data_IF_795920714875
#
_entry.id   IF_795920714875
#
_cell.length_a   1.000
_cell.length_b   1.000
_cell.length_c   1.000
_cell.angle_alpha   90.00
_cell.angle_beta   90.00
_cell.angle_gamma   90.00
#
_symmetry.space_group_name_H-M   'P 1'
#
loop_
_entity.id
_entity.type
_entity.pdbx_description
1 polymer ?
#
# COMPACT_ATOMS: atom_id res chain seq x y z
N UNK A 1 -11.47 -9.03 8.75
CA UNK A 1 -13.28 -8.51 8.23
C UNK A 1 -13.36 -6.98 8.17
N UNK A 2 -13.90 -6.73 7.21
CA UNK A 2 -13.89 -5.30 6.85
C UNK A 2 -15.75 -4.83 6.92
N UNK A 3 -16.41 -5.59 6.80
CA UNK A 3 -18.29 -5.75 6.45
C UNK A 3 -18.34 -7.37 7.20
N UNK A 4 -19.53 -7.26 7.46
CA UNK A 4 -20.16 -8.31 7.70
C UNK A 4 -22.03 -7.71 7.63
N UNK A 5 -22.81 -9.18 7.29
CA UNK A 5 -24.39 -8.98 6.95
C UNK A 5 -24.61 -10.28 7.41
N UNK A 6 -26.08 -10.23 8.11
CA UNK A 6 -26.90 -11.01 8.20
C UNK A 6 -28.20 -10.94 8.53
N UNK A 7 -28.96 -11.42 9.85
CA UNK A 7 -30.34 -10.95 10.17
C UNK A 7 -30.54 -9.63 10.23
N UNK A 8 -31.76 -9.18 9.60
CA UNK A 8 -32.17 -7.53 9.76
C UNK A 8 -32.77 -7.10 11.25
N UNK A 9 -32.87 -8.51 12.12
CA UNK A 9 -33.87 -8.14 12.93
C UNK A 9 -33.33 -8.94 14.59
N UNK A 10 -33.43 -9.14 15.50
CA UNK A 10 -33.27 -9.83 16.83
C UNK A 10 -34.11 -10.80 16.60
N UNK A 11 -34.97 -10.95 16.00
CA UNK A 11 -36.05 -12.00 16.62
C UNK A 11 -36.30 -12.88 14.58
N UNK A 12 -35.50 -12.17 14.08
CA UNK A 12 -35.12 -13.35 12.85
C UNK A 12 -33.77 -13.93 12.67
N UNK A 13 -34.61 -15.16 12.19
CA UNK A 13 -33.18 -16.25 12.10
C UNK A 13 -32.73 -16.01 10.42
N UNK A 14 -31.71 -15.48 10.03
CA UNK A 14 -31.11 -15.50 9.12
C UNK A 14 -30.88 -16.44 8.16
N UNK A 15 -31.50 -15.91 7.08
CA UNK A 15 -31.36 -16.96 5.81
C UNK A 15 -29.67 -17.29 4.98
N UNK A 16 -29.04 -15.95 5.48
CA UNK A 16 -27.82 -16.11 4.92
C UNK A 16 -26.90 -14.91 5.67
N UNK A 17 -25.67 -15.70 6.02
CA UNK A 17 -24.71 -14.42 6.11
C UNK A 17 -23.52 -14.04 5.28
N UNK A 18 -23.16 -12.77 5.50
CA UNK A 18 -21.81 -12.51 4.33
C UNK A 18 -20.76 -12.00 5.22
N UNK A 19 -20.00 -12.00 4.53
CA UNK A 19 -18.06 -11.33 5.33
C UNK A 19 -17.59 -10.57 3.93
N UNK A 20 -17.19 -9.76 4.03
CA UNK A 20 -16.70 -8.80 3.37
C UNK A 20 -15.07 -8.81 4.08
N UNK A 21 -13.77 -9.66 3.61
CA UNK A 21 -12.78 -9.73 3.96
C UNK A 21 -11.58 -8.77 2.69
N UNK A 22 -10.89 -8.07 3.39
CA UNK A 22 -10.14 -7.06 2.83
C UNK A 22 -8.61 -8.05 3.12
N UNK A 23 -8.11 -8.30 2.14
CA UNK A 23 -6.64 -8.53 2.56
C UNK A 23 -5.23 -8.18 1.77
N UNK A 24 -4.24 -7.96 2.24
CA UNK A 24 -2.99 -7.77 1.58
C UNK A 24 -2.36 -8.53 1.31
N UNK A 25 -1.91 -8.98 -0.10
CA UNK A 25 -1.64 -10.32 -0.54
C UNK A 25 0.46 -10.05 -0.68
N UNK A 26 0.71 -10.81 0.05
CA UNK A 26 2.50 -10.99 0.41
C UNK A 26 2.99 -10.75 -1.33
N UNK A 27 4.07 -10.17 -1.18
CA UNK A 27 5.42 -10.55 -2.29
C UNK A 27 5.69 -12.29 -2.20
N UNK A 28 5.47 -12.64 -3.65
CA UNK A 28 5.90 -13.64 -3.46
C UNK A 28 4.65 -14.92 -3.62
N UNK A 29 3.56 -14.16 -3.52
CA UNK A 29 2.19 -15.47 -3.28
C UNK A 29 1.48 -14.44 -4.64
N UNK A 30 0.37 -15.69 -4.89
CA UNK A 30 -0.46 -14.86 -5.35
C UNK A 30 -1.93 -14.31 -4.93
N UNK A 31 -2.65 -13.72 -5.87
CA UNK A 31 -4.19 -13.77 -5.14
C UNK A 31 -5.04 -15.25 -5.37
N UNK A 32 -4.90 -16.10 -6.89
CA UNK A 32 -5.62 -17.23 -6.39
C UNK A 32 -4.99 -17.71 -5.28
N UNK A 33 -3.33 -18.16 -4.92
CA UNK A 33 -3.26 -19.14 -4.00
C UNK A 33 -3.64 -18.54 -2.35
N UNK A 34 -3.81 -17.33 -2.42
CA UNK A 34 -4.16 -16.68 -0.69
C UNK A 34 -5.90 -17.18 -0.94
N UNK A 35 -6.41 -17.30 -1.79
CA UNK A 35 -8.22 -18.10 -1.92
C UNK A 35 -8.36 -19.15 -2.00
N UNK A 36 -7.34 -19.52 -2.14
CA UNK A 36 -6.82 -21.24 -1.82
C UNK A 36 -6.90 -21.69 -0.95
N UNK A 37 -5.60 -20.58 -0.09
CA UNK A 37 -5.79 -20.58 1.77
C UNK A 37 -6.92 -20.82 2.14
N UNK A 38 -7.34 -19.85 2.14
CA UNK A 38 -8.68 -19.41 2.33
C UNK A 38 -9.81 -19.99 2.84
N UNK A 39 -9.79 -21.09 1.58
CA UNK A 39 -10.60 -22.11 0.94
C UNK A 39 -10.68 -23.00 2.03
N UNK A 40 -8.82 -23.82 1.88
CA UNK A 40 -8.92 -24.63 2.59
C UNK A 40 -8.94 -24.38 4.34
N UNK A 41 -8.92 -23.29 4.92
CA UNK A 41 -8.74 -22.93 6.10
C UNK A 41 -10.26 -22.89 6.54
N UNK A 42 -11.02 -22.41 5.93
CA UNK A 42 -12.82 -22.22 6.17
C UNK A 42 -13.15 -24.17 5.83
N UNK A 43 -12.81 -25.00 5.04
CA UNK A 43 -13.19 -26.20 4.88
C UNK A 43 -14.59 -26.24 5.35
N UNK A 44 -15.55 -25.93 4.89
CA UNK A 44 -16.80 -25.91 5.11
C UNK A 44 -17.75 -25.78 3.54
N UNK A 45 -18.31 -26.70 3.15
CA UNK A 45 -18.83 -26.70 1.71
C UNK A 45 -20.23 -25.70 1.82
N UNK A 46 -20.37 -25.26 3.18
CA UNK A 46 -21.54 -24.29 2.76
C UNK A 46 -21.33 -23.10 2.40
N UNK A 47 -20.49 -22.32 2.34
CA UNK A 47 -19.17 -21.24 2.83
C UNK A 47 -18.80 -20.73 1.55
N UNK A 48 -19.36 -20.13 0.50
CA UNK A 48 -18.96 -19.98 -0.90
C UNK A 48 -17.72 -19.11 -0.07
N UNK A 49 -16.89 -18.58 -1.25
CA UNK A 49 -15.63 -17.62 -1.48
C UNK A 49 -15.54 -17.23 -2.63
N UNK A 50 -15.67 -16.18 -2.49
CA UNK A 50 -15.51 -15.57 -4.10
C UNK A 50 -14.85 -14.48 -4.22
N UNK A 51 -13.94 -14.19 -5.50
CA UNK A 51 -13.35 -12.46 -5.29
C UNK A 51 -13.92 -11.99 -5.63
N UNK A 52 -13.98 -10.61 -5.06
CA UNK A 52 -15.10 -9.47 -5.84
C UNK A 52 -14.01 -8.34 -6.20
N UNK A 53 -12.85 -8.38 -5.75
CA UNK A 53 -11.66 -7.56 -6.87
C UNK A 53 -10.42 -7.91 -6.07
N UNK A 54 -9.17 -8.02 -6.83
CA UNK A 54 -7.93 -8.05 -6.43
C UNK A 54 -6.86 -7.41 -7.73
N UNK A 55 -5.65 -7.13 -6.78
CA UNK A 55 -4.58 -7.27 -7.84
C UNK A 55 -3.37 -8.29 -7.61
N UNK A 56 -2.85 -8.59 -8.20
CA UNK A 56 -1.69 -9.02 -7.88
C UNK A 56 -0.69 -8.32 -7.04
N UNK A 57 0.18 -8.57 -6.32
CA UNK A 57 1.07 -7.99 -5.31
C UNK A 57 2.43 -7.36 -6.17
N UNK A 58 2.72 -6.30 -5.79
CA UNK A 58 3.64 -5.24 -7.32
C UNK A 58 4.98 -6.00 -6.75
N UNK A 59 5.76 -5.77 -8.00
CA UNK A 59 6.78 -6.25 -7.79
C UNK A 59 7.78 -5.68 -6.86
N UNK A 60 9.03 -6.25 -6.72
CA UNK A 60 10.29 -5.35 -6.09
C UNK A 60 10.76 -4.70 -7.00
N UNK A 61 10.80 -3.52 -6.98
CA UNK A 61 12.07 -2.83 -7.97
C UNK A 61 13.25 -2.38 -7.45
N UNK A 62 14.27 -2.94 -8.39
CA UNK A 62 15.70 -2.76 -7.87
C UNK A 62 16.19 -1.75 -7.25
N UNK A 63 17.10 -2.37 -6.07
CA UNK A 63 17.87 -0.99 -5.46
C UNK A 63 19.39 -0.94 -5.70
N UNK A 64 19.75 -1.67 -6.24
CA UNK A 64 21.18 -2.32 -6.41
C UNK A 64 21.59 -1.56 -7.57
N UNK A 65 21.10 -0.09 -8.10
CA UNK A 65 20.97 0.30 -9.64
C UNK A 65 21.11 2.08 -9.56
N UNK A 66 21.41 2.47 -10.54
CA UNK A 66 21.65 4.55 -11.09
C UNK A 66 20.29 4.85 -10.19
N UNK A 67 18.90 4.12 -10.69
CA UNK A 67 18.19 5.26 -10.22
C UNK A 67 17.56 4.92 -9.06
N UNK A 68 17.69 3.85 -7.89
CA UNK A 68 17.51 3.97 -6.72
C UNK A 68 18.83 4.62 -6.17
N UNK A 69 20.58 4.93 -6.98
CA UNK A 69 21.10 5.76 -6.31
C UNK A 69 21.16 7.43 -6.81
N UNK A 70 20.39 8.26 -7.41
CA UNK A 70 19.77 9.21 -7.70
C UNK A 70 18.51 9.11 -6.95
N UNK A 71 17.84 8.36 -5.85
CA UNK A 71 16.70 8.59 -5.31
C UNK A 71 17.79 9.07 -3.49
N UNK A 72 18.62 8.04 -3.80
CA UNK A 72 19.79 8.37 -2.24
C UNK A 72 20.51 9.87 -2.42
N UNK A 73 20.95 10.09 -3.42
CA UNK A 73 21.38 11.21 -3.51
C UNK A 73 20.65 12.40 -3.61
N UNK A 74 19.75 12.13 -3.98
CA UNK A 74 18.68 13.28 -4.65
C UNK A 74 18.36 13.76 -2.57
N UNK A 75 18.18 12.35 -1.62
CA UNK A 75 17.57 12.36 -0.62
C UNK A 75 18.37 12.74 0.10
N UNK A 76 19.93 13.16 0.29
CA UNK A 76 20.95 13.53 0.57
C UNK A 76 21.42 14.43 0.74
N UNK A 77 21.17 15.65 -0.53
CA UNK A 77 20.84 16.69 -1.06
C UNK A 77 20.05 17.59 -0.23
N UNK A 78 18.60 16.96 0.03
CA UNK A 78 17.71 18.05 0.62
C UNK A 78 17.80 17.34 2.00
N UNK A 79 17.66 16.20 2.93
CA UNK A 79 17.70 15.96 4.19
C UNK A 79 18.91 15.45 4.57
N UNK A 80 20.06 16.51 4.82
CA UNK A 80 21.45 15.46 5.20
C UNK A 80 21.37 14.72 6.37
N UNK A 81 22.10 13.77 6.53
CA UNK A 81 21.99 12.82 7.49
C UNK A 81 21.05 12.12 7.74
N UNK A 82 20.35 11.83 6.34
CA UNK A 82 19.13 10.60 6.45
C UNK A 82 19.47 9.81 5.87
N UNK A 83 19.36 8.71 5.93
CA UNK A 83 19.76 6.93 4.77
C UNK A 83 18.34 6.72 4.55
N UNK A 84 18.31 6.56 2.60
CA UNK A 84 17.49 5.63 2.27
C UNK A 84 17.37 4.57 2.99
N UNK A 85 15.87 3.97 2.91
CA UNK A 85 15.66 2.73 3.36
C UNK A 85 14.56 1.92 2.59
N UNK A 86 14.22 1.14 1.85
CA UNK A 86 13.49 0.29 0.97
C UNK A 86 12.48 -0.41 1.49
N UNK A 87 11.47 -0.17 1.83
CA UNK A 87 10.39 -1.32 3.06
C UNK A 87 9.04 -1.85 1.90
N UNK A 88 8.53 -2.66 2.28
CA UNK A 88 7.58 -2.80 1.70
C UNK A 88 6.44 -2.28 2.16
N UNK A 89 5.50 -1.31 1.59
CA UNK A 89 4.16 -0.43 1.61
C UNK A 89 2.73 -1.35 1.96
N UNK A 90 2.58 -1.56 2.74
CA UNK A 90 0.90 -2.20 2.85
C UNK A 90 -0.22 -1.61 2.67
N UNK A 91 -0.14 -0.42 2.04
CA UNK A 91 -1.03 0.20 1.50
C UNK A 91 -1.36 0.19 -0.62
N UNK A 92 -1.88 0.30 -1.11
CA UNK A 92 -2.25 0.63 -2.52
C UNK A 92 -1.78 1.88 -3.49
N UNK A 93 -1.36 2.35 -4.06
CA UNK A 93 -1.25 3.41 -4.67
C UNK A 93 -1.11 2.76 -6.59
N UNK A 94 -1.60 4.03 -7.44
CA UNK A 94 -1.72 3.56 -8.57
C UNK A 94 -0.24 3.04 -9.61
N UNK A 95 0.95 2.63 -8.46
CA UNK A 95 2.81 1.73 -8.69
C UNK A 95 1.96 0.41 -9.70
N UNK A 96 0.96 -0.09 -8.78
CA UNK A 96 0.08 -1.48 -9.79
C UNK A 96 0.14 -1.26 -11.49
N UNK A 97 -0.02 0.13 -11.75
CA UNK A 97 -0.65 -0.07 -13.01
C UNK A 97 0.74 0.56 -13.85
N UNK A 98 1.61 1.31 -13.32
CA UNK A 98 3.12 1.17 -13.91
C UNK A 98 3.91 -0.02 -14.16
N UNK A 99 4.19 -0.39 -12.90
CA UNK A 99 4.59 -2.04 -12.96
C UNK A 99 4.20 -3.02 -14.10
N UNK A 100 3.29 -2.56 -15.05
CA UNK A 100 3.21 -3.45 -16.03
C UNK A 100 4.02 -3.02 -17.28
N UNK A 101 4.71 -1.40 -17.47
CA UNK A 101 5.30 -1.81 -18.22
C UNK A 101 6.80 -0.80 -18.05
N UNK A 102 6.79 -0.52 -16.80
CA UNK A 102 8.51 -0.40 -16.18
C UNK A 102 8.61 -0.94 -15.23
N UNK A 103 10.22 -1.19 -15.25
CA UNK A 103 10.86 -2.27 -13.97
C UNK A 103 10.75 -1.56 -12.89
N UNK A 104 11.04 -0.02 -13.09
CA UNK A 104 11.17 0.64 -12.05
C UNK A 104 10.23 1.71 -11.77
N UNK A 105 9.84 1.08 -10.46
CA UNK A 105 8.66 1.81 -9.78
C UNK A 105 8.86 2.57 -8.27
N UNK A 106 9.33 3.60 -8.33
CA UNK A 106 9.45 4.17 -6.72
C UNK A 106 8.38 4.90 -6.02
N UNK A 107 7.96 4.15 -5.16
CA UNK A 107 7.04 5.22 -3.96
C UNK A 107 8.04 6.23 -3.40
N UNK A 108 8.05 7.57 -3.63
CA UNK A 108 8.76 8.42 -2.54
C UNK A 108 7.86 9.50 -1.80
N UNK A 109 7.49 9.36 -0.42
CA UNK A 109 6.92 10.95 0.01
C UNK A 109 7.89 11.71 1.41
N UNK A 110 8.64 12.24 0.10
CA UNK A 110 9.77 13.19 0.74
C UNK A 110 9.15 14.42 1.72
N UNK A 111 8.55 13.53 3.07
CA UNK A 111 8.04 15.03 3.92
C UNK A 111 8.24 14.08 5.42
N UNK A 112 8.72 14.80 6.41
CA UNK A 112 8.69 14.64 7.75
C UNK A 112 7.94 14.68 8.50
N UNK A 113 7.34 13.61 8.73
CA UNK A 113 6.08 13.30 9.17
C UNK A 113 5.70 12.24 10.52
N UNK A 114 5.43 13.29 11.65
CA UNK A 114 5.00 12.48 13.00
C UNK A 114 4.02 11.53 12.66
N UNK A 115 4.32 10.06 13.98
CA UNK A 115 3.06 9.02 13.54
C UNK A 115 1.69 9.33 13.51
N UNK A 116 1.73 10.49 14.48
CA UNK A 116 0.06 10.98 14.52
C UNK A 116 -0.44 11.75 12.84
N UNK A 117 0.82 12.19 12.17
CA UNK A 117 0.40 12.91 11.12
C UNK A 117 0.65 11.62 9.71
N UNK A 118 1.07 10.30 9.94
CA UNK A 118 0.92 9.62 8.95
C UNK A 118 -0.37 8.30 9.77
N UNK A 119 -1.13 8.22 10.33
CA UNK A 119 -1.89 8.22 11.14
C UNK A 119 -3.56 8.46 10.44
N UNK A 120 -2.97 10.44 10.26
CA UNK A 120 -4.24 11.03 9.64
C UNK A 120 -4.77 11.48 8.57
N UNK A 121 -3.65 10.11 7.68
CA UNK A 121 -4.37 10.04 6.13
C UNK A 121 -5.32 9.25 6.18
N UNK A 122 -6.34 10.20 4.89
CA UNK A 122 -7.67 10.02 5.12
C UNK A 122 -8.85 9.55 6.76
N UNK A 123 -7.89 10.62 7.46
CA UNK A 123 -8.86 10.70 8.83
C UNK A 123 -8.79 12.66 8.78
N UNK A 124 -9.53 12.52 10.60
CA UNK A 124 -9.98 14.07 10.60
C UNK A 124 -8.41 14.62 10.99
N UNK A 125 -8.75 16.30 10.51
CA UNK A 125 -7.35 17.08 10.21
C UNK A 125 -6.13 16.34 9.92
N UNK A 126 -6.86 15.91 9.08
CA UNK A 126 -5.44 15.49 8.16
C UNK A 126 -4.42 16.55 8.20
N UNK A 127 -3.20 17.41 7.99
CA UNK A 127 -2.18 17.64 8.03
C UNK A 127 -1.13 17.70 8.02
N UNK A 128 -0.17 18.74 7.13
CA UNK A 128 1.83 18.75 7.06
C UNK A 128 2.02 20.01 7.60
N UNK A 129 3.32 19.59 7.87
CA UNK A 129 3.98 21.12 8.17
C UNK A 129 4.51 21.99 6.85
N UNK A 130 4.02 23.30 6.54
CA UNK A 130 4.42 23.95 5.60
C UNK A 130 5.63 23.50 5.39
N UNK A 131 7.09 24.04 6.42
CA UNK A 131 8.22 23.38 6.54
C UNK A 131 8.56 22.17 5.67
N UNK A 132 8.08 21.24 5.87
CA UNK A 132 7.83 19.66 5.55
C UNK A 132 7.40 19.86 3.99
N UNK A 133 6.29 20.27 3.55
CA UNK A 133 5.74 20.73 2.29
C UNK A 133 7.00 21.28 1.24
N UNK A 134 7.13 22.59 1.94
CA UNK A 134 8.49 23.30 0.88
C UNK A 134 9.53 22.17 0.75
N UNK A 135 9.90 21.56 1.97
CA UNK A 135 11.06 20.59 1.65
C UNK A 135 11.14 19.65 0.68
N UNK A 136 9.66 18.84 0.59
CA UNK A 136 9.56 17.96 -0.31
C UNK A 136 9.39 18.96 -1.75
N UNK A 137 9.16 19.93 -2.03
CA UNK A 137 9.07 20.25 -3.20
C UNK A 137 10.43 20.64 -3.52
N UNK A 138 11.17 21.03 -3.26
CA UNK A 138 12.44 21.16 -3.40
C UNK A 138 13.18 19.93 -3.34
N UNK A 139 13.00 18.81 -3.04
CA UNK A 139 13.00 17.23 -3.27
C UNK A 139 12.82 16.87 -4.53
N UNK A 140 12.01 16.82 -4.93
CA UNK A 140 10.95 16.53 -6.25
C UNK A 140 11.64 17.62 -7.12
N UNK A 141 11.69 19.11 -7.02
CA UNK A 141 12.81 19.60 -8.22
C UNK A 141 14.25 19.42 -8.22
N UNK A 142 14.84 18.51 -7.21
CA UNK A 142 16.12 18.37 -7.12
C UNK A 142 16.35 16.70 -8.07
N UNK A 143 14.96 15.96 -7.95
CA UNK A 143 15.26 14.79 -8.59
C UNK A 143 15.08 15.24 -10.30
N UNK A 144 14.30 16.08 -10.42
CA UNK A 144 13.54 16.30 -11.76
C UNK A 144 14.63 16.83 -12.21
N UNK A 145 15.91 17.91 -11.90
CA UNK A 145 16.98 18.39 -12.38
C UNK A 145 18.30 17.84 -12.47
N UNK A 146 17.57 16.58 -11.96
CA UNK A 146 18.56 15.30 -11.95
C UNK A 146 18.77 14.12 -13.04
N UNK A 147 17.36 14.22 -13.52
CA UNK A 147 16.95 12.63 -14.52
C UNK A 147 17.94 13.25 -16.09
#
# INVERSE_FOLDING_TARGET
>A
VTQLSGSPGANVIAATARAHVNMRVMVGETVDGAIERIRRTVADDHVEVSLVSGDEPSPVSPTDDTAYALLESTLADVFPGTVAVPYVMLAATDSRHFHRVWPRVYRFTPFRMSDAQRTSIHGVDERIGVADLVDGIRWYRRLIEQL
#
